data_IF_763619074906
#
_entry.id   IF_763619074906
#
_cell.length_a   1.000
_cell.length_b   1.000
_cell.length_c   1.000
_cell.angle_alpha   90.00
_cell.angle_beta   90.00
_cell.angle_gamma   90.00
#
_symmetry.space_group_name_H-M   'P 1'
#
loop_
_entity.id
_entity.type
_entity.pdbx_description
1 polymer ?
#
# COMPACT_ATOMS: atom_id res chain seq x y z
N UNK A 1 -1.00 -15.19 10.15
CA UNK A 1 -0.90 -15.34 11.66
C UNK A 1 -2.64 -15.24 11.48
N UNK A 2 -2.64 -16.89 12.78
CA UNK A 2 -4.26 -16.92 13.20
C UNK A 2 -4.14 -17.12 14.36
N UNK A 3 -5.19 -16.64 15.26
CA UNK A 3 -5.63 -17.15 16.45
C UNK A 3 -6.58 -17.47 16.90
N UNK A 4 -6.45 -18.85 17.52
CA UNK A 4 -8.53 -19.22 17.60
C UNK A 4 -8.58 -18.84 19.34
N UNK A 5 -9.49 -18.22 20.08
CA UNK A 5 -9.59 -17.88 21.43
C UNK A 5 -11.14 -18.21 21.41
N UNK A 6 -11.26 -19.60 22.32
CA UNK A 6 -12.77 -19.57 22.59
C UNK A 6 -13.47 -19.27 21.25
N UNK A 7 -14.84 -18.84 20.65
CA UNK A 7 -15.62 -18.62 19.89
C UNK A 7 -15.02 -17.53 18.78
N UNK A 8 -13.79 -16.84 18.98
CA UNK A 8 -13.28 -15.71 18.34
C UNK A 8 -11.99 -16.42 17.29
N UNK A 9 -12.24 -16.32 15.96
CA UNK A 9 -10.65 -16.22 15.60
C UNK A 9 -11.01 -14.93 14.34
N UNK A 10 -9.20 -14.74 15.22
CA UNK A 10 -8.28 -13.45 14.53
C UNK A 10 -7.59 -14.31 13.39
N UNK A 11 -7.76 -13.60 11.77
CA UNK A 11 -6.92 -14.32 11.14
C UNK A 11 -5.76 -12.49 9.86
N UNK A 12 -4.86 -12.69 10.32
CA UNK A 12 -4.04 -11.79 9.83
C UNK A 12 -2.72 -11.83 9.00
N UNK A 13 -3.11 -11.39 7.58
CA UNK A 13 -1.77 -11.34 7.12
C UNK A 13 -0.58 -10.39 6.96
N UNK A 14 0.49 -10.34 7.39
CA UNK A 14 1.77 -9.41 7.18
C UNK A 14 2.52 -9.83 6.10
N UNK A 15 3.56 -9.27 5.26
CA UNK A 15 4.24 -9.23 4.47
C UNK A 15 5.51 -8.41 5.27
N UNK A 16 6.71 -9.42 5.32
CA UNK A 16 7.80 -8.59 5.38
C UNK A 16 8.96 -8.72 4.30
N UNK A 17 9.15 -6.94 4.03
CA UNK A 17 10.79 -7.07 2.95
C UNK A 17 11.94 -6.53 3.66
N UNK A 18 12.62 -6.64 3.83
CA UNK A 18 14.10 -5.99 4.32
C UNK A 18 15.62 -6.48 3.51
N UNK A 19 16.24 -5.36 3.20
CA UNK A 19 17.84 -5.32 2.70
C UNK A 19 17.31 -5.48 1.14
N UNK A 20 16.26 -5.33 0.28
CA UNK A 20 16.12 -5.05 -0.58
C UNK A 20 16.66 -3.66 -1.52
N UNK A 21 16.67 -4.27 -2.84
CA UNK A 21 17.20 -2.14 -3.33
C UNK A 21 16.01 -2.49 -4.44
N UNK A 22 15.65 -1.52 -4.83
CA UNK A 22 14.75 -0.93 -6.11
C UNK A 22 15.04 0.03 -6.87
N UNK A 23 14.93 0.11 -8.03
CA UNK A 23 14.89 1.12 -9.08
C UNK A 23 13.64 1.61 -8.88
N UNK A 24 13.58 3.22 -8.73
CA UNK A 24 12.84 4.07 -8.41
C UNK A 24 12.12 4.56 -9.73
N UNK A 25 11.25 4.13 -10.76
CA UNK A 25 10.98 4.25 -11.79
C UNK A 25 10.34 5.66 -11.87
N UNK A 26 9.23 6.07 -10.34
CA UNK A 26 8.41 7.06 -10.32
C UNK A 26 8.84 7.98 -10.42
N UNK A 27 10.21 8.03 -9.84
CA UNK A 27 11.32 9.50 -10.00
C UNK A 27 11.74 9.79 -11.14
N UNK A 28 11.88 8.63 -11.54
CA UNK A 28 12.01 9.01 -13.31
C UNK A 28 11.12 9.63 -14.14
N UNK A 29 10.15 9.03 -14.20
CA UNK A 29 9.09 9.89 -14.92
C UNK A 29 8.74 11.37 -14.20
N UNK A 30 8.71 11.31 -12.91
CA UNK A 30 8.94 12.30 -12.53
C UNK A 30 9.89 13.66 -13.16
N UNK A 31 10.70 13.15 -13.21
CA UNK A 31 12.47 13.97 -13.43
C UNK A 31 11.84 14.03 -15.15
N UNK A 32 11.28 13.30 -15.57
CA UNK A 32 11.48 13.37 -17.29
C UNK A 32 9.79 14.09 -17.58
N UNK A 33 9.08 14.61 -16.59
CA UNK A 33 7.88 14.93 -17.23
C UNK A 33 7.49 16.24 -18.14
N UNK A 34 7.31 16.44 -18.88
CA UNK A 34 6.43 17.88 -19.42
C UNK A 34 5.70 18.21 -19.15
N UNK A 35 6.27 19.46 -18.37
CA UNK A 35 5.26 20.14 -17.23
C UNK A 35 4.68 21.22 -18.60
N UNK A 36 4.65 21.19 -19.49
CA UNK A 36 3.85 22.34 -20.79
C UNK A 36 2.79 21.48 -21.09
N UNK A 37 2.85 19.73 -21.08
CA UNK A 37 1.54 18.98 -21.52
C UNK A 37 1.12 18.72 -20.38
N UNK A 38 1.02 18.34 -19.31
CA UNK A 38 1.10 17.28 -18.50
C UNK A 38 1.01 18.54 -16.98
N UNK A 39 0.46 18.39 -16.12
CA UNK A 39 0.46 18.63 -14.33
C UNK A 39 1.39 17.56 -13.87
N UNK A 40 2.09 18.46 -13.34
CA UNK A 40 3.42 17.74 -12.93
C UNK A 40 3.46 16.96 -10.89
N UNK A 41 4.00 16.43 -10.52
CA UNK A 41 4.05 16.35 -8.99
C UNK A 41 4.92 17.73 -8.36
N UNK A 42 4.47 17.97 -7.03
CA UNK A 42 4.88 19.30 -6.33
C UNK A 42 6.43 18.98 -6.35
N UNK A 43 7.20 17.69 -6.13
CA UNK A 43 8.41 17.44 -6.22
C UNK A 43 9.13 18.23 -7.25
N UNK A 44 8.68 18.05 -8.52
CA UNK A 44 9.06 18.49 -10.13
C UNK A 44 9.31 20.12 -9.85
N UNK A 45 8.75 20.49 -8.46
CA UNK A 45 9.01 22.63 -8.32
C UNK A 45 10.20 22.62 -6.96
N UNK A 46 10.26 22.07 -6.13
CA UNK A 46 10.54 21.78 -4.95
C UNK A 46 12.42 21.28 -4.82
N UNK A 47 12.49 19.85 -5.15
CA UNK A 47 13.20 19.19 -5.32
C UNK A 47 14.22 18.81 -6.88
N UNK A 48 13.99 20.01 -6.94
CA UNK A 48 14.95 20.20 -8.49
C UNK A 48 16.42 21.10 -7.85
N UNK A 49 17.59 20.86 -9.00
CA UNK A 49 18.47 21.50 -9.00
C UNK A 49 18.22 22.80 -9.47
N UNK A 50 18.46 23.89 -8.61
CA UNK A 50 18.26 25.30 -9.10
C UNK A 50 19.66 26.18 -9.31
N UNK A 51 20.81 25.78 -8.07
CA UNK A 51 21.89 27.00 -8.24
C UNK A 51 22.94 26.15 -8.01
N UNK A 52 24.03 26.66 -8.36
CA UNK A 52 25.33 25.84 -7.89
C UNK A 52 25.34 25.54 -6.19
N UNK A 53 25.71 24.28 -5.92
CA UNK A 53 25.36 24.10 -4.66
C UNK A 53 24.66 23.46 -3.83
N UNK A 54 23.43 23.08 -4.62
CA UNK A 54 22.54 22.83 -4.56
C UNK A 54 22.57 21.03 -4.62
N UNK A 55 22.29 20.80 -3.21
CA UNK A 55 21.60 19.48 -3.04
C UNK A 55 20.52 18.69 -3.32
N UNK A 56 19.97 18.07 -4.97
CA UNK A 56 18.85 18.05 -5.31
C UNK A 56 18.51 16.51 -5.19
N UNK A 57 17.31 16.07 -5.51
CA UNK A 57 17.11 15.16 -5.90
C UNK A 57 16.97 14.97 -7.78
N UNK A 58 16.84 16.12 -8.04
CA UNK A 58 16.08 16.16 -9.18
C UNK A 58 17.27 16.70 -10.43
N UNK A 59 17.57 16.69 -11.62
CA UNK A 59 18.19 17.35 -12.28
C UNK A 59 17.11 19.12 -12.24
N UNK A 60 18.29 19.78 -13.35
CA UNK A 60 17.64 21.49 -13.53
C UNK A 60 16.23 21.14 -14.79
N UNK A 61 15.34 22.18 -14.31
CA UNK A 61 14.33 22.38 -15.37
C UNK A 61 14.99 22.87 -16.28
N UNK A 62 15.96 23.54 -16.48
CA UNK A 62 16.53 24.38 -17.82
C UNK A 62 17.26 23.22 -18.35
N UNK A 63 18.17 22.39 -18.19
CA UNK A 63 18.54 21.24 -18.72
C UNK A 63 17.21 19.98 -18.94
N UNK A 64 16.79 20.57 -20.60
CA UNK A 64 15.66 19.58 -21.02
C UNK A 64 15.90 19.28 -21.94
N UNK A 65 17.61 19.29 -22.75
CA UNK A 65 18.10 18.94 -23.86
C UNK A 65 18.58 17.40 -24.20
N UNK A 66 18.54 16.91 -22.43
CA UNK A 66 19.59 15.21 -22.24
C UNK A 66 18.48 14.30 -21.43
N UNK A 67 17.94 13.48 -21.89
CA UNK A 67 17.05 11.97 -21.33
C UNK A 67 17.66 11.94 -20.43
N UNK A 68 17.32 11.74 -19.24
CA UNK A 68 17.15 11.06 -18.19
C UNK A 68 17.81 9.67 -18.57
N UNK A 69 19.08 9.52 -18.17
CA UNK A 69 19.68 8.21 -18.64
C UNK A 69 19.52 7.09 -17.20
N UNK A 70 19.50 5.52 -17.25
CA UNK A 70 19.51 4.83 -15.91
C UNK A 70 20.43 5.21 -15.17
N UNK A 71 20.20 5.52 -14.20
CA UNK A 71 21.58 5.73 -12.89
C UNK A 71 21.17 5.16 -11.55
N UNK A 72 22.41 4.64 -10.76
CA UNK A 72 22.15 4.78 -9.24
C UNK A 72 22.04 5.92 -8.61
N UNK A 73 21.80 6.78 -8.83
CA UNK A 73 20.69 8.02 -8.46
C UNK A 73 19.16 7.59 -8.02
N UNK A 74 18.73 6.84 -8.58
CA UNK A 74 17.30 6.16 -8.42
C UNK A 74 17.04 4.83 -7.82
N UNK A 75 18.20 4.35 -7.48
CA UNK A 75 18.10 2.87 -7.05
C UNK A 75 18.24 3.59 -5.38
N UNK A 76 17.03 2.65 -4.32
CA UNK A 76 16.41 3.24 -3.00
C UNK A 76 16.38 1.94 -2.34
N UNK A 77 17.28 1.70 -1.33
CA UNK A 77 16.13 0.80 -0.08
C UNK A 77 15.42 0.47 0.22
N UNK A 78 14.59 -0.89 -0.62
CA UNK A 78 13.41 -1.72 -0.63
C UNK A 78 13.11 -2.30 0.52
N UNK A 79 12.77 -1.52 1.49
CA UNK A 79 12.25 -2.00 2.72
C UNK A 79 10.66 -1.97 3.46
N UNK A 80 9.97 -2.89 3.38
CA UNK A 80 8.59 -2.70 3.18
C UNK A 80 8.28 -3.75 4.42
N UNK A 81 7.23 -3.49 5.41
CA UNK A 81 6.17 -4.04 6.12
C UNK A 81 4.98 -3.44 6.00
N UNK A 82 4.30 -4.61 5.73
CA UNK A 82 2.55 -4.79 4.46
C UNK A 82 1.30 -5.41 5.72
N UNK A 83 0.70 -4.82 6.50
CA UNK A 83 -0.32 -5.32 6.88
C UNK A 83 -1.31 -5.92 5.99
N UNK A 84 -1.70 -6.63 5.17
CA UNK A 84 -2.80 -6.71 3.67
C UNK A 84 -3.75 -7.38 4.06
N UNK A 85 -3.96 -8.16 5.12
CA UNK A 85 -5.72 -8.27 5.26
C UNK A 85 -5.84 -8.65 7.16
N UNK A 86 -6.32 -8.32 7.65
CA UNK A 86 -7.13 -8.66 8.69
C UNK A 86 -8.54 -9.29 8.69
N UNK A 87 -8.95 -10.26 9.72
CA UNK A 87 -10.21 -10.86 9.53
C UNK A 87 -10.14 -11.58 10.61
N UNK A 88 -11.41 -10.57 11.42
CA UNK A 88 -12.21 -11.34 12.58
C UNK A 88 -13.70 -12.15 12.49
N UNK A 89 -13.53 -13.22 13.22
CA UNK A 89 -14.77 -13.90 12.99
C UNK A 89 -15.29 -14.40 14.24
N UNK A 90 -16.26 -14.72 14.60
CA UNK A 90 -17.10 -14.80 16.00
C UNK A 90 -18.11 -15.92 14.96
N UNK A 91 -17.74 -17.45 16.42
CA UNK A 91 -18.91 -18.54 15.64
C UNK A 91 -19.69 -18.76 17.50
N UNK A 92 -21.08 -18.71 17.06
CA UNK A 92 -22.11 -18.70 18.20
C UNK A 92 -22.05 -20.16 18.59
N UNK A 93 -21.96 -19.89 19.54
CA UNK A 93 -22.39 -21.82 20.40
C UNK A 93 -23.37 -22.00 20.31
N UNK A 94 -23.47 -23.40 19.84
CA UNK A 94 -24.43 -24.18 19.54
C UNK A 94 -25.89 -24.29 20.30
N UNK A 95 -25.52 -24.33 21.69
CA UNK A 95 -26.66 -23.90 22.72
C UNK A 95 -27.44 -22.94 22.70
N UNK A 96 -27.27 -21.70 22.32
CA UNK A 96 -27.73 -20.70 22.34
C UNK A 96 -28.49 -20.74 20.96
N UNK A 97 -28.19 -21.53 19.57
CA UNK A 97 -28.71 -21.52 18.12
C UNK A 97 -29.62 -22.35 18.24
N UNK A 98 -29.55 -23.38 18.81
CA UNK A 98 -30.85 -24.20 19.17
C UNK A 98 -32.42 -24.09 19.51
N UNK A 99 -32.67 -23.18 19.75
CA UNK A 99 -33.65 -22.47 20.84
C UNK A 99 -34.45 -21.72 19.45
N UNK A 100 -33.67 -21.31 18.26
CA UNK A 100 -34.20 -20.76 17.09
C UNK A 100 -33.72 -21.40 15.67
N UNK A 101 -33.68 -22.88 16.32
CA UNK A 101 -33.47 -23.77 14.80
C UNK A 101 -32.53 -23.70 13.95
N UNK A 102 -31.44 -23.05 14.74
CA UNK A 102 -29.93 -22.54 13.57
C UNK A 102 -29.12 -23.80 13.96
N UNK A 103 -28.48 -24.32 13.33
CA UNK A 103 -27.31 -25.54 13.45
C UNK A 103 -26.25 -25.02 13.92
N UNK A 104 -25.93 -23.67 13.02
CA UNK A 104 -24.69 -22.80 13.10
C UNK A 104 -24.79 -21.22 12.37
N UNK A 105 -24.35 -20.49 13.01
CA UNK A 105 -23.88 -18.89 12.84
C UNK A 105 -22.60 -18.58 12.99
N UNK A 106 -21.90 -17.81 12.26
CA UNK A 106 -20.67 -16.89 12.81
C UNK A 106 -20.80 -15.87 11.66
N UNK A 107 -20.28 -14.71 12.37
CA UNK A 107 -19.91 -13.39 12.01
C UNK A 107 -18.61 -13.23 11.72
N UNK A 108 -18.50 -12.84 10.36
CA UNK A 108 -17.17 -12.28 9.66
C UNK A 108 -16.98 -11.17 9.85
N UNK A 109 -15.91 -10.09 9.84
CA UNK A 109 -15.58 -8.71 9.60
C UNK A 109 -14.16 -9.00 8.74
N UNK A 110 -13.76 -8.62 7.79
CA UNK A 110 -12.75 -8.63 7.11
C UNK A 110 -12.47 -7.32 6.69
N UNK A 111 -11.09 -6.46 6.45
CA UNK A 111 -10.40 -5.47 5.96
C UNK A 111 -9.43 -6.41 5.17
N UNK A 112 -8.99 -5.22 4.12
CA UNK A 112 -7.69 -5.45 3.14
C UNK A 112 -6.99 -4.18 2.95
N UNK A 113 -5.68 -4.49 2.71
CA UNK A 113 -5.15 -3.29 2.69
C UNK A 113 -4.82 -1.71 3.59
N UNK A 114 -4.63 -2.86 4.95
CA UNK A 114 -4.38 -1.88 6.13
C UNK A 114 -3.41 -0.82 6.37
N UNK A 115 -2.97 -0.62 6.11
CA UNK A 115 -1.69 0.03 6.07
C UNK A 115 -0.27 -0.41 5.52
N UNK A 116 0.66 0.20 4.99
CA UNK A 116 1.63 -0.22 4.25
C UNK A 116 2.92 0.48 5.11
N UNK A 117 4.16 0.34 5.07
CA UNK A 117 5.35 1.25 5.82
C UNK A 117 6.28 0.83 4.69
N UNK A 118 7.07 1.86 3.80
CA UNK A 118 7.69 1.45 2.86
C UNK A 118 9.00 2.73 2.95
N UNK A 119 10.51 1.90 2.95
CA UNK A 119 11.16 3.12 2.49
C UNK A 119 11.40 3.97 1.52
N UNK A 120 10.59 3.42 0.31
CA UNK A 120 10.35 3.71 -1.01
C UNK A 120 8.83 4.61 -0.98
N UNK A 121 9.03 5.87 -1.57
CA UNK A 121 7.37 6.07 -1.18
C UNK A 121 6.41 5.40 -2.66
N UNK A 122 5.56 5.05 -2.19
CA UNK A 122 4.59 4.46 -3.04
C UNK A 122 3.50 5.48 -3.55
N UNK A 123 3.63 5.30 -5.03
CA UNK A 123 2.60 6.28 -5.76
C UNK A 123 1.46 5.54 -6.01
N UNK A 124 0.49 6.16 -5.53
CA UNK A 124 -0.59 5.26 -6.12
C UNK A 124 -1.30 6.20 -7.43
N UNK A 125 -1.23 5.76 -8.20
CA UNK A 125 -1.46 6.01 -9.56
C UNK A 125 -3.13 7.20 -9.58
N UNK A 126 -3.70 7.37 -10.60
CA UNK A 126 -4.31 8.71 -10.58
C UNK A 126 -5.75 7.13 -11.33
N UNK A 127 -5.48 6.25 -11.60
CA UNK A 127 -6.16 5.12 -12.66
C UNK A 127 -7.01 4.58 -11.57
N UNK A 128 -6.77 4.53 -10.22
CA UNK A 128 -7.26 3.20 -9.51
C UNK A 128 -7.06 3.99 -7.95
N UNK A 129 -8.15 4.88 -7.57
CA UNK A 129 -7.63 5.55 -6.40
C UNK A 129 -7.67 4.56 -5.50
N UNK A 130 -6.97 4.65 -4.34
CA UNK A 130 -6.60 3.41 -3.37
C UNK A 130 -8.32 3.38 -2.58
N UNK A 131 -8.70 2.66 -2.37
CA UNK A 131 -9.95 2.46 -1.34
C UNK A 131 -10.17 1.42 -0.10
N UNK A 132 -10.17 1.46 0.74
CA UNK A 132 -10.32 0.25 2.05
C UNK A 132 -11.35 -0.03 1.92
N UNK A 133 -11.53 -1.61 1.68
CA UNK A 133 -12.64 -2.42 2.06
C UNK A 133 -12.80 -3.01 3.23
N UNK A 134 -14.05 -2.68 3.23
CA UNK A 134 -14.65 -3.70 4.96
C UNK A 134 -15.77 -4.83 4.15
N UNK A 135 -15.48 -6.01 4.48
CA UNK A 135 -16.28 -6.97 4.16
C UNK A 135 -17.28 -7.38 5.42
N UNK A 136 -18.09 -7.56 5.10
CA UNK A 136 -19.17 -8.39 6.70
C UNK A 136 -19.98 -9.67 5.68
N UNK A 137 -19.29 -10.61 6.34
CA UNK A 137 -20.34 -12.08 6.40
C UNK A 137 -21.06 -12.38 7.45
N UNK A 138 -22.10 -12.85 7.00
CA UNK A 138 -23.13 -13.86 8.18
C UNK A 138 -23.02 -15.24 7.54
N UNK A 139 -22.20 -16.39 8.09
CA UNK A 139 -23.13 -17.70 7.14
C UNK A 139 -24.12 -18.39 8.66
N UNK A 140 -25.11 -18.72 7.85
CA UNK A 140 -26.10 -19.39 8.73
C UNK A 140 -26.10 -21.19 8.38
N UNK A 141 -26.17 -21.88 8.97
CA UNK A 141 -26.78 -23.38 8.20
C UNK A 141 -28.16 -23.60 9.50
N UNK A 142 -28.89 -23.96 8.97
CA UNK A 142 -29.83 -24.22 9.21
C UNK A 142 -30.21 -25.81 9.93
#
# INVERSE_FOLDING_TARGET
>A
FNIKWRNWTLYSTMNFKYGGQAYNNTLVGIENINLEQYSGDRRTLTERWKTVGDIATLKSLKDRSYTTKPTSRFVQDDNEFRLGSVSLGYTFNRTQLRKMGISALRLQLSTEEIFTLSSIRQERGTTYPFARTYNFSLNITL
#
